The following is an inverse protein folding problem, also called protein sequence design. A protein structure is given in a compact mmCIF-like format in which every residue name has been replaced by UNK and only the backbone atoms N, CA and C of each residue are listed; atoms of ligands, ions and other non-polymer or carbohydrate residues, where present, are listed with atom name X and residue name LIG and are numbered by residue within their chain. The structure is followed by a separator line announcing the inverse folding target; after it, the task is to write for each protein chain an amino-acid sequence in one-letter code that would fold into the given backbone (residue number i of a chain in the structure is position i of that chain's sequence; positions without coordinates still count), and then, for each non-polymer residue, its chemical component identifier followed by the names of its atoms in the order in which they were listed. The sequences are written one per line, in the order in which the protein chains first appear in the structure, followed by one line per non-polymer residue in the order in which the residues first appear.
data_IF_044338502155
#
_entry.id   IF_044338502155
#
_cell.length_a   1.000
_cell.length_b   1.000
_cell.length_c   1.000
_cell.angle_alpha   90.00
_cell.angle_beta   90.00
_cell.angle_gamma   90.00
#
_symmetry.space_group_name_H-M   'P 1'
#
loop_
_entity.id
_entity.type
_entity.pdbx_description
1 polymer ?
#
# COMPACT_ATOMS: atom_id res chain seq x y z
N UNK A 1 -1.59 21.61 -61.23
CA UNK A 1 -1.88 23.23 -60.05
C UNK A 1 -2.49 23.08 -58.70
N UNK A 2 -3.28 21.55 -58.67
CA UNK A 2 -4.10 21.18 -57.60
C UNK A 2 -2.66 20.68 -56.30
N UNK A 3 -1.64 20.03 -56.74
CA UNK A 3 -0.82 19.21 -56.05
C UNK A 3 0.22 20.29 -55.19
N UNK A 4 0.28 21.75 -55.56
CA UNK A 4 1.34 22.68 -55.20
C UNK A 4 0.20 23.11 -53.97
N UNK A 5 -0.53 23.41 -53.91
CA UNK A 5 -1.75 24.22 -52.70
C UNK A 5 -1.88 22.87 -51.74
N UNK A 6 -2.13 21.34 -52.31
CA UNK A 6 -2.13 20.18 -51.16
C UNK A 6 -0.89 20.83 -50.56
N UNK A 7 0.18 20.27 -50.83
CA UNK A 7 1.50 20.40 -50.40
C UNK A 7 1.70 21.70 -49.23
N UNK A 8 1.31 22.74 -49.89
CA UNK A 8 0.93 24.08 -49.00
C UNK A 8 0.03 23.86 -47.68
N UNK A 9 -0.77 23.20 -47.95
CA UNK A 9 -2.11 23.28 -46.78
C UNK A 9 -1.43 22.07 -45.98
N UNK A 10 -1.05 20.72 -46.25
CA UNK A 10 -0.35 19.85 -45.17
C UNK A 10 0.78 20.67 -44.65
N UNK A 11 1.91 21.43 -45.09
CA UNK A 11 2.60 22.43 -44.76
C UNK A 11 2.32 23.06 -43.73
N UNK A 12 1.23 24.18 -43.68
CA UNK A 12 0.89 24.96 -42.78
C UNK A 12 0.10 24.13 -41.83
N UNK A 13 -0.23 22.88 -41.79
CA UNK A 13 -0.94 22.36 -40.95
C UNK A 13 0.39 21.88 -39.78
N UNK A 14 1.54 21.43 -40.46
CA UNK A 14 2.80 20.82 -39.58
C UNK A 14 2.70 21.89 -39.02
N UNK A 15 3.45 23.17 -39.39
CA UNK A 15 3.54 24.11 -38.62
C UNK A 15 2.75 24.22 -37.64
N UNK A 16 1.86 24.65 -37.74
CA UNK A 16 0.59 24.74 -36.75
C UNK A 16 0.99 23.69 -35.46
N UNK A 17 1.08 22.54 -35.78
CA UNK A 17 0.94 21.30 -34.93
C UNK A 17 2.28 21.50 -33.97
N UNK A 18 3.78 22.07 -34.75
CA UNK A 18 4.61 22.39 -34.58
C UNK A 18 4.60 23.63 -33.58
N UNK A 19 4.46 24.83 -33.73
CA UNK A 19 3.95 25.49 -33.24
C UNK A 19 3.42 25.40 -31.74
N UNK A 20 2.24 24.57 -31.71
CA UNK A 20 1.22 23.96 -30.22
C UNK A 20 2.42 22.98 -29.63
N UNK A 21 3.01 22.21 -30.52
CA UNK A 21 3.80 21.27 -29.50
C UNK A 21 5.00 22.06 -29.06
N UNK A 22 5.51 23.13 -29.60
CA UNK A 22 6.62 24.30 -29.23
C UNK A 22 6.08 24.73 -27.65
N UNK A 23 5.24 25.67 -27.50
CA UNK A 23 3.75 26.11 -26.91
C UNK A 23 3.83 24.91 -25.57
N UNK A 24 3.57 24.03 -25.82
CA UNK A 24 3.39 22.74 -24.72
C UNK A 24 4.37 22.38 -24.15
N UNK A 25 5.56 22.17 -24.96
CA UNK A 25 6.78 22.22 -24.05
C UNK A 25 7.15 23.42 -23.30
N UNK A 26 6.97 24.50 -23.83
CA UNK A 26 7.63 25.43 -22.97
C UNK A 26 6.25 25.47 -21.41
N UNK A 27 5.34 25.81 -21.93
CA UNK A 27 4.53 25.52 -20.72
C UNK A 27 4.79 24.24 -19.89
N UNK A 28 5.08 23.24 -19.95
CA UNK A 28 5.64 22.30 -19.16
C UNK A 28 6.72 22.63 -18.30
N UNK A 29 7.58 23.49 -19.34
CA UNK A 29 8.93 23.60 -18.58
C UNK A 29 8.58 24.58 -17.40
N UNK A 30 7.65 25.59 -17.90
CA UNK A 30 7.61 26.99 -16.92
C UNK A 30 6.90 26.19 -15.54
N UNK A 31 5.90 25.10 -15.89
CA UNK A 31 4.86 24.48 -14.93
C UNK A 31 6.09 23.77 -13.67
N UNK A 32 6.87 22.89 -14.86
CA UNK A 32 8.00 21.98 -13.67
C UNK A 32 8.61 23.26 -12.84
N UNK A 33 9.12 24.57 -13.35
CA UNK A 33 10.08 25.33 -12.86
C UNK A 33 9.14 26.23 -11.39
N UNK A 34 8.20 26.02 -11.55
CA UNK A 34 7.35 26.53 -10.56
C UNK A 34 7.26 25.30 -9.70
N UNK A 35 6.43 24.33 -10.02
CA UNK A 35 6.86 23.49 -9.05
C UNK A 35 8.20 23.12 -7.97
N UNK A 36 9.05 23.29 -8.51
CA UNK A 36 10.54 23.45 -8.22
C UNK A 36 10.15 24.50 -7.26
N UNK A 37 10.06 25.75 -7.51
CA UNK A 37 10.65 26.89 -6.72
C UNK A 37 9.48 26.51 -5.46
N UNK A 38 8.27 26.43 -5.34
CA UNK A 38 7.24 26.21 -4.54
C UNK A 38 7.74 25.26 -3.60
N UNK A 39 8.61 24.00 -3.70
CA UNK A 39 8.71 22.83 -3.36
C UNK A 39 10.12 23.51 -2.30
N UNK A 40 10.78 24.60 -2.94
CA UNK A 40 12.23 25.14 -2.16
C UNK A 40 11.16 25.92 -0.97
N UNK A 41 10.46 26.73 -1.35
CA UNK A 41 9.83 27.83 -0.38
C UNK A 41 9.14 26.91 0.71
N UNK A 42 8.29 25.74 0.54
CA UNK A 42 7.81 25.09 1.24
C UNK A 42 8.85 24.07 2.06
N UNK A 43 10.06 23.95 1.81
CA UNK A 43 11.54 23.70 2.24
C UNK A 43 11.58 24.60 3.75
N UNK A 44 12.39 25.74 3.01
CA UNK A 44 12.64 26.98 3.91
C UNK A 44 11.60 27.42 5.17
N UNK A 45 10.35 27.32 4.24
CA UNK A 45 9.11 27.44 5.61
C UNK A 45 9.08 26.47 6.52
N UNK A 46 8.92 25.39 6.15
CA UNK A 46 9.33 24.15 7.51
C UNK A 46 10.64 24.54 8.32
N UNK A 47 11.97 24.67 7.42
CA UNK A 47 13.23 24.96 8.58
C UNK A 47 12.59 26.05 9.36
N UNK A 48 11.92 27.02 9.06
CA UNK A 48 12.04 28.38 9.75
C UNK A 48 11.16 27.81 10.84
N UNK A 49 9.69 27.01 10.37
CA UNK A 49 8.69 26.58 11.82
C UNK A 49 9.70 26.01 12.67
N UNK A 50 10.30 25.36 12.37
CA UNK A 50 12.08 24.34 12.96
C UNK A 50 12.29 25.36 14.22
N UNK A 51 13.00 26.14 13.62
CA UNK A 51 13.58 27.33 14.36
C UNK A 51 12.75 27.77 15.47
N UNK A 52 11.54 28.57 14.96
CA UNK A 52 10.44 28.97 15.76
C UNK A 52 10.24 28.43 16.88
N UNK A 53 9.66 27.15 16.53
CA UNK A 53 9.62 25.97 17.80
C UNK A 53 10.85 26.05 18.59
N UNK A 54 11.76 25.79 18.14
CA UNK A 54 12.56 25.71 19.06
C UNK A 54 12.96 27.03 19.91
N UNK A 55 13.03 27.93 19.36
CA UNK A 55 12.83 29.30 20.22
C UNK A 55 11.81 29.73 21.36
N UNK A 56 10.40 28.91 21.09
CA UNK A 56 9.22 28.55 21.73
C UNK A 56 9.87 27.89 22.95
N UNK A 57 10.37 26.82 22.98
CA UNK A 57 10.44 25.64 23.37
C UNK A 57 11.75 25.96 24.33
N UNK A 58 12.69 26.99 23.85
CA UNK A 58 13.68 27.46 24.90
C UNK A 58 13.30 28.45 25.43
N UNK A 59 12.46 29.59 25.19
CA UNK A 59 11.70 30.63 26.09
C UNK A 59 11.11 29.90 27.20
N UNK A 60 10.02 28.88 26.79
CA UNK A 60 9.38 27.75 27.83
C UNK A 60 10.17 27.51 28.77
N UNK A 61 11.45 26.69 28.57
CA UNK A 61 12.52 26.30 29.42
C UNK A 61 12.78 27.53 30.65
N UNK A 62 13.05 28.49 29.86
CA UNK A 62 13.28 29.46 30.95
C UNK A 62 12.59 29.77 31.86
N UNK A 63 11.05 30.12 31.20
CA UNK A 63 9.77 30.80 32.17
C UNK A 63 9.33 29.34 32.76
N UNK A 64 9.51 28.50 32.82
CA UNK A 64 9.61 27.31 33.81
C UNK A 64 10.95 26.67 34.35
N UNK A 65 10.98 27.31 35.53
CA UNK A 65 11.68 27.06 36.18
C UNK A 65 11.66 25.55 37.18
N UNK A 66 12.26 25.30 37.43
CA UNK A 66 12.10 23.15 37.81
C UNK A 66 12.51 23.23 39.35
N UNK A 67 11.12 24.39 39.68
CA UNK A 67 10.94 24.79 41.06
C UNK A 67 9.91 24.81 41.97
N UNK A 68 8.59 24.75 41.03
CA UNK A 68 7.22 24.11 41.56
C UNK A 68 6.31 23.26 41.60
N UNK A 69 6.77 21.99 41.53
CA UNK A 69 6.63 20.75 41.63
C UNK A 69 7.05 19.60 42.72
N UNK A 70 6.89 20.31 44.08
CA UNK A 70 7.03 19.61 45.14
C UNK A 70 6.48 19.56 45.66
N UNK A 71 5.29 19.12 45.56
CA UNK A 71 4.03 18.64 46.68
C UNK A 71 3.39 19.75 47.83
N UNK A 72 2.12 19.69 47.64
CA UNK A 72 1.27 20.00 49.07
C UNK A 72 -0.30 19.92 49.29
N UNK A 73 -0.63 18.98 49.92
CA UNK A 73 -2.26 19.08 50.30
C UNK A 73 -2.55 20.11 50.86
N UNK A 74 -3.62 20.22 50.90
CA UNK A 74 -4.68 21.35 51.59
C UNK A 74 -4.99 22.66 51.28
N UNK A 75 -6.13 22.76 51.68
CA UNK A 75 -6.98 23.97 51.63
C UNK A 75 -6.36 25.38 52.08
N UNK A 76 -6.84 26.69 51.34
CA UNK A 76 -6.62 27.71 52.15
C UNK A 76 -6.88 28.92 51.16
N UNK A 77 -8.14 29.93 51.49
CA UNK A 77 -7.74 31.04 51.09
C UNK A 77 -6.91 32.12 50.82
N UNK A 78 -7.58 33.11 49.73
CA UNK A 78 -5.60 34.15 49.32
C UNK A 78 -5.97 34.30 48.12
N UNK A 79 -6.51 35.54 47.86
CA UNK A 79 -6.75 36.68 46.64
C UNK A 79 -5.54 37.22 46.59
N UNK A 80 -4.56 37.31 45.31
CA UNK A 80 -3.39 37.56 44.72
C UNK A 80 -3.26 37.91 43.76
N UNK A 81 -4.05 39.10 43.73
CA UNK A 81 -3.50 39.46 42.32
C UNK A 81 -2.26 40.15 41.86
N UNK A 82 -2.24 39.00 41.07
CA UNK A 82 -0.20 39.53 40.13
C UNK A 82 -0.25 39.44 39.24
N UNK A 83 0.06 40.49 38.35
CA UNK A 83 -0.32 40.74 37.24
C UNK A 83 1.03 40.35 36.15
N UNK A 84 0.85 38.73 36.54
CA UNK A 84 2.00 38.24 35.41
C UNK A 84 1.34 37.76 34.28
N UNK A 85 1.36 38.70 32.96
CA UNK A 85 0.58 38.27 31.56
C UNK A 85 1.11 37.17 31.11
N UNK A 86 1.85 35.99 31.98
CA UNK A 86 1.96 34.44 31.58
C UNK A 86 0.56 34.04 30.38
N UNK A 87 1.41 34.45 29.16
CA UNK A 87 0.89 33.52 27.87
C UNK A 87 1.25 32.39 28.06
N UNK A 88 0.12 31.64 28.54
CA UNK A 88 0.34 29.97 29.12
C UNK A 88 0.19 29.40 27.50
N UNK A 89 1.11 29.27 26.37
CA UNK A 89 1.30 29.05 25.09
C UNK A 89 0.78 27.30 25.28
N UNK A 90 -0.73 26.75 25.38
CA UNK A 90 -0.51 25.59 25.39
C UNK A 90 -0.13 24.56 24.22
N UNK A 91 1.61 24.65 23.75
CA UNK A 91 2.01 23.93 23.06
C UNK A 91 1.74 22.42 23.07
N UNK A 92 1.69 21.54 24.06
CA UNK A 92 1.33 20.04 23.81
C UNK A 92 0.49 19.31 23.53
N UNK A 93 -0.88 19.77 23.41
CA UNK A 93 -2.12 19.12 22.25
C UNK A 93 -2.26 19.68 20.88
N UNK A 94 -1.67 20.32 20.58
CA UNK A 94 -1.53 21.31 19.02
C UNK A 94 -0.76 19.73 18.17
N UNK A 95 -1.37 19.11 16.75
CA UNK A 95 -0.93 18.51 16.11
C UNK A 95 -0.05 18.75 15.42
N UNK A 96 0.24 20.21 14.88
CA UNK A 96 1.02 20.54 14.07
C UNK A 96 2.48 21.20 15.19
N UNK A 97 2.20 21.50 16.34
CA UNK A 97 3.45 21.38 17.34
C UNK A 97 3.86 20.15 17.61
N UNK A 98 3.30 18.53 17.59
CA UNK A 98 3.51 17.58 17.63
C UNK A 98 5.03 17.13 16.61
N UNK A 99 4.41 17.55 15.18
CA UNK A 99 5.32 17.42 13.93
C UNK A 99 6.09 17.90 13.86
N UNK A 100 6.50 19.59 14.62
CA UNK A 100 7.89 19.53 14.59
C UNK A 100 8.80 19.68 15.94
N UNK A 101 7.86 19.58 16.99
CA UNK A 101 8.60 18.52 18.29
C UNK A 101 9.41 17.37 17.58
N UNK A 102 8.55 16.60 16.83
CA UNK A 102 9.55 15.49 16.54
C UNK A 102 10.31 15.56 15.37
N UNK A 103 10.93 16.60 14.69
CA UNK A 103 11.39 17.32 13.89
C UNK A 103 12.68 17.46 14.28
N UNK A 104 12.70 18.53 15.51
CA UNK A 104 13.58 19.00 16.49
C UNK A 104 14.23 17.84 17.27
N UNK A 105 13.64 16.76 17.58
CA UNK A 105 14.05 15.94 18.37
C UNK A 105 14.91 14.80 17.59
N UNK A 106 14.55 14.88 15.87
CA UNK A 106 15.35 14.14 15.13
C UNK A 106 16.59 14.85 14.93
N UNK A 107 16.95 15.83 15.45
CA UNK A 107 17.48 16.67 14.80
C UNK A 107 18.93 17.16 16.41
N UNK A 108 18.09 16.35 17.31
CA UNK A 108 19.05 17.33 18.47
C UNK A 108 19.15 15.71 19.30
N UNK A 109 19.27 14.58 18.79
CA UNK A 109 19.31 13.06 19.14
C UNK A 109 20.76 13.09 18.10
N UNK A 110 22.43 13.14 19.02
CA UNK A 110 23.22 12.43 18.06
C UNK A 110 23.16 11.13 17.91
N UNK A 111 22.61 10.41 18.22
CA UNK A 111 22.51 8.90 18.43
C UNK A 111 21.55 8.27 17.54
N UNK A 112 20.42 9.13 16.92
CA UNK A 112 19.48 8.92 15.91
C UNK A 112 19.96 8.98 14.63
N UNK A 113 20.89 9.33 14.22
CA UNK A 113 21.68 8.93 13.18
C UNK A 113 22.85 8.16 13.04
N UNK A 114 23.40 8.01 13.49
CA UNK A 114 24.24 7.02 14.10
C UNK A 114 23.40 5.39 14.11
N UNK A 115 22.06 5.67 14.78
CA UNK A 115 20.99 4.19 14.80
C UNK A 115 20.37 3.54 13.41
N UNK A 116 20.03 5.39 12.95
CA UNK A 116 19.98 5.08 11.33
C UNK A 116 20.14 4.42 10.19
N UNK A 117 22.18 5.17 10.08
CA UNK A 117 22.96 4.59 9.79
C UNK A 117 23.21 2.83 9.85
N UNK A 118 23.24 2.76 11.17
CA UNK A 118 23.26 1.82 11.49
C UNK A 118 22.00 0.38 11.08
N UNK A 119 21.03 0.69 11.44
CA UNK A 119 19.54 0.24 10.84
C UNK A 119 19.88 -0.25 9.32
N UNK A 120 20.38 0.95 8.20
CA UNK A 120 20.37 0.93 7.23
C UNK A 120 21.78 0.50 6.95
N UNK A 121 22.94 0.29 7.39
CA UNK A 121 23.56 -0.79 6.97
C UNK A 121 23.08 -2.16 7.20
N UNK A 122 22.32 -2.40 8.22
CA UNK A 122 21.64 -4.04 8.62
C UNK A 122 21.16 -4.24 7.42
N UNK A 123 19.73 -3.10 7.34
CA UNK A 123 19.05 -3.05 5.85
C UNK A 123 19.26 -3.55 4.95
N UNK A 124 20.61 -2.81 4.00
CA UNK A 124 21.73 -3.16 3.25
C UNK A 124 22.35 -4.43 3.39
N UNK A 125 22.60 -5.18 4.13
CA UNK A 125 23.42 -6.70 4.65
C UNK A 125 21.93 -7.32 4.64
N UNK A 126 20.58 -6.84 4.80
CA UNK A 126 19.73 -8.29 4.74
C UNK A 126 19.06 -8.38 3.26
N UNK A 127 18.95 -9.68 2.95
CA UNK A 127 18.69 -9.82 1.46
C UNK A 127 17.62 -9.26 0.35
N UNK A 128 18.39 -8.74 -0.31
CA UNK A 128 17.43 -8.03 -1.71
C UNK A 128 16.25 -8.76 -2.24
N UNK A 129 15.70 -9.75 -2.15
CA UNK A 129 14.69 -10.53 -2.34
C UNK A 129 13.78 -10.43 -1.48
N UNK A 130 13.57 -10.05 -0.31
CA UNK A 130 12.58 -9.59 0.92
C UNK A 130 12.32 -8.70 0.75
N UNK A 131 13.07 -7.61 0.19
CA UNK A 131 12.44 -6.20 -0.17
C UNK A 131 11.75 -6.48 -1.42
N UNK A 132 11.71 -6.68 -2.56
CA UNK A 132 11.33 -7.45 -3.69
C UNK A 132 10.22 -8.18 -3.19
N UNK A 133 9.65 -8.97 -2.50
CA UNK A 133 8.52 -9.77 -2.06
C UNK A 133 7.84 -8.42 -1.53
N UNK A 134 8.31 -7.70 -0.77
CA UNK A 134 7.27 -6.73 0.14
C UNK A 134 6.69 -5.88 -0.72
N UNK A 135 7.98 -5.24 -1.79
CA UNK A 135 6.94 -4.22 -2.77
C UNK A 135 5.90 -5.22 -3.62
N UNK A 136 5.83 -6.16 -3.89
CA UNK A 136 5.16 -6.75 -5.03
C UNK A 136 3.95 -7.42 -3.89
N UNK A 137 3.90 -7.61 -2.77
CA UNK A 137 3.19 -7.71 -1.87
C UNK A 137 2.31 -6.57 -1.45
N UNK A 138 2.65 -5.28 -1.39
CA UNK A 138 1.94 -4.20 -0.96
C UNK A 138 1.91 -3.51 -2.33
N UNK A 139 2.15 -3.72 -3.70
CA UNK A 139 1.25 -3.66 -4.96
C UNK A 139 0.21 -4.56 -5.10
N UNK A 140 0.16 -6.20 -4.68
CA UNK A 140 -0.75 -6.43 -4.83
C UNK A 140 -2.01 -6.37 -3.84
N UNK A 141 -1.53 -5.94 -2.60
CA UNK A 141 -2.60 -5.73 -1.23
C UNK A 141 -2.83 -3.87 -1.42
N UNK A 142 -2.38 -3.47 -2.01
CA UNK A 142 -2.17 -1.82 -2.05
C UNK A 142 -2.93 -1.22 -3.53
N UNK A 143 -3.20 -1.85 -4.13
CA UNK A 143 -4.12 -1.88 -5.52
C UNK A 143 -5.64 -1.99 -5.58
N UNK A 144 -6.41 -1.24 -5.53
CA UNK A 144 -7.96 -1.95 -5.50
C UNK A 144 -8.40 -3.07 -7.00
N UNK A 145 -7.82 -2.86 -8.18
CA UNK A 145 -7.65 -3.24 -8.90
C UNK A 145 -6.75 -5.03 -8.81
N UNK A 146 -5.66 -5.02 -8.74
CA UNK A 146 -4.76 -6.07 -7.92
C UNK A 146 -5.63 -6.61 -6.81
N UNK A 147 -6.22 -6.47 -6.45
CA UNK A 147 -7.18 -7.67 -5.52
C UNK A 147 -8.04 -7.90 -6.19
N UNK A 148 -8.77 -7.37 -7.36
CA UNK A 148 -9.73 -8.26 -7.92
C UNK A 148 -9.44 -9.40 -8.88
N UNK A 149 -7.95 -8.71 -9.60
CA UNK A 149 -7.45 -9.76 -10.44
C UNK A 149 -6.82 -10.79 -9.06
N UNK A 150 -6.39 -11.04 -7.90
CA UNK A 150 -6.15 -12.00 -7.50
C UNK A 150 -7.37 -12.70 -6.90
N UNK A 151 -8.74 -12.08 -6.49
CA UNK A 151 -9.87 -12.65 -5.71
C UNK A 151 -10.42 -13.49 -7.09
N UNK A 152 -10.36 -13.02 -8.90
CA UNK A 152 -11.02 -13.50 -9.87
C UNK A 152 -10.01 -15.04 -10.19
N UNK A 153 -8.67 -14.53 -10.10
CA UNK A 153 -7.88 -15.22 -10.52
C UNK A 153 -7.91 -16.89 -9.52
N UNK A 154 -7.71 -17.14 -8.21
CA UNK A 154 -8.04 -17.74 -7.21
C UNK A 154 -9.93 -18.63 -7.86
N UNK A 155 -10.80 -17.80 -7.80
CA UNK A 155 -11.92 -18.14 -8.33
C UNK A 155 -11.73 -19.32 -9.96
N UNK A 156 -11.27 -18.52 -10.70
CA UNK A 156 -11.20 -19.33 -11.86
C UNK A 156 -10.26 -20.54 -11.51
N UNK A 157 -9.40 -20.64 -10.95
CA UNK A 157 -8.52 -21.92 -10.03
C UNK A 157 -9.54 -22.95 -10.01
N UNK A 158 -10.77 -21.95 -8.91
CA UNK A 158 -11.03 -22.79 -7.94
C UNK A 158 -12.25 -24.05 -8.98
N UNK A 159 -12.91 -23.14 -9.96
CA UNK A 159 -13.57 -23.70 -10.59
C UNK A 159 -13.09 -24.70 -11.62
N UNK A 160 -11.63 -24.50 -12.39
CA UNK A 160 -11.20 -25.35 -13.02
C UNK A 160 -10.77 -26.80 -11.75
N UNK A 161 -10.63 -26.92 -11.08
CA UNK A 161 -10.24 -28.09 -9.79
C UNK A 161 -11.46 -28.67 -9.81
N UNK A 162 -12.66 -28.01 -9.55
CA UNK A 162 -13.94 -28.34 -9.31
C UNK A 162 -14.43 -28.74 -10.77
N UNK A 163 -14.32 -28.19 -12.34
CA UNK A 163 -14.44 -29.31 -13.03
C UNK A 163 -13.69 -30.12 -13.50
N UNK A 164 -11.97 -30.04 -13.51
CA UNK A 164 -10.97 -31.19 -13.27
C UNK A 164 -11.74 -32.47 -12.62
N UNK A 165 -12.00 -32.48 -11.18
CA UNK A 165 -12.60 -33.71 -9.76
C UNK A 165 -13.69 -33.79 -10.29
N UNK A 166 -15.00 -32.90 -11.07
CA UNK A 166 -15.88 -33.38 -11.67
C UNK A 166 -15.82 -34.29 -12.78
N UNK A 167 -14.87 -34.08 -13.90
CA UNK A 167 -14.66 -34.93 -14.69
C UNK A 167 -14.08 -36.14 -14.53
N UNK A 168 -13.12 -36.19 -13.59
CA UNK A 168 -12.52 -37.14 -12.80
C UNK A 168 -13.21 -37.81 -12.89
N UNK A 169 -13.97 -37.73 -11.66
CA UNK A 169 -15.47 -38.27 -11.34
C UNK A 169 -16.30 -39.07 -11.76
N UNK A 170 -16.98 -38.17 -13.07
CA UNK A 170 -17.74 -38.22 -14.03
C UNK A 170 -16.88 -39.96 -15.06
N UNK A 171 -15.93 -39.65 -14.80
CA UNK A 171 -15.24 -41.02 -15.74
C UNK A 171 -15.08 -42.30 -14.81
N UNK A 172 -14.64 -41.67 -13.79
CA UNK A 172 -14.90 -42.73 -12.75
C UNK A 172 -15.71 -43.82 -12.78
N UNK A 173 -16.96 -43.28 -12.81
CA UNK A 173 -18.45 -43.45 -12.08
C UNK A 173 -18.43 -43.88 -13.71
N UNK A 174 -18.43 -43.69 -14.59
CA UNK A 174 -18.88 -44.32 -15.86
C UNK A 174 -18.07 -46.07 -16.38
N UNK A 175 -16.74 -45.82 -15.97
CA UNK A 175 -15.95 -46.95 -15.58
C UNK A 175 -16.32 -47.95 -14.48
N UNK A 176 -16.94 -47.51 -13.34
CA UNK A 176 -17.55 -48.73 -12.64
C UNK A 176 -18.72 -49.02 -13.09
N UNK A 177 -19.50 -48.15 -13.62
CA UNK A 177 -20.88 -48.85 -14.43
C UNK A 177 -20.98 -49.46 -15.12
N UNK A 178 -19.74 -49.15 -16.50
CA UNK A 178 -18.99 -50.33 -17.65
C UNK A 178 -18.68 -51.67 -16.83
N UNK A 179 -18.11 -51.86 -15.66
CA UNK A 179 -17.65 -53.16 -15.26
C UNK A 179 -19.03 -54.04 -14.11
N UNK A 180 -19.63 -53.22 -14.00
CA UNK A 180 -21.05 -53.12 -13.31
C UNK A 180 -22.17 -54.28 -14.28
N UNK A 181 -22.26 -53.16 -15.11
CA UNK A 181 -22.71 -54.20 -16.62
C UNK A 181 -22.39 -55.20 -16.95
N UNK A 182 -21.05 -55.31 -17.22
CA UNK A 182 -20.59 -56.42 -17.86
C UNK A 182 -20.79 -57.68 -16.49
N UNK A 183 -20.11 -57.38 -15.54
CA UNK A 183 -20.43 -58.73 -14.43
C UNK A 183 -21.89 -59.01 -14.09
N UNK A 184 -22.94 -58.23 -14.12
CA UNK A 184 -24.34 -58.23 -14.26
C UNK A 184 -24.96 -59.29 -15.59
N UNK A 185 -24.58 -58.53 -16.32
CA UNK A 185 -24.69 -59.51 -17.88
C UNK A 185 -24.05 -61.02 -17.73
N UNK A 186 -22.77 -61.05 -17.22
CA UNK A 186 -21.85 -62.56 -16.96
C UNK A 186 -22.73 -63.22 -16.40
N UNK A 187 -22.95 -63.13 -14.77
CA UNK A 187 -23.99 -63.93 -13.91
C UNK A 187 -25.47 -64.09 -14.60
N UNK A 188 -26.22 -63.15 -15.70
CA UNK A 188 -27.34 -63.58 -16.10
C UNK A 188 -26.94 -64.71 -17.09
N UNK A 189 -25.68 -64.36 -17.89
CA UNK A 189 -25.55 -65.58 -18.90
C UNK A 189 -25.05 -66.87 -18.23
N UNK A 190 -24.27 -66.83 -17.29
CA UNK A 190 -24.03 -68.15 -16.56
C UNK A 190 -24.92 -69.01 -16.13
N UNK A 191 -26.28 -67.94 -15.69
CA UNK A 191 -27.56 -68.51 -14.87
C UNK A 191 -28.50 -69.11 -16.18
N UNK A 192 -28.68 -68.49 -16.99
CA UNK A 192 -29.21 -69.10 -18.48
C UNK A 192 -28.41 -70.55 -19.24
N UNK A 193 -27.02 -70.48 -19.39
CA UNK A 193 -26.67 -71.16 -20.01
C UNK A 193 -25.93 -72.61 -19.07
N UNK A 194 -25.95 -72.55 -17.98
CA UNK A 194 -25.60 -73.52 -16.79
C UNK A 194 -26.33 -73.29 -15.94
N UNK A 195 -27.78 -73.99 -16.18
CA UNK A 195 -29.07 -74.03 -14.98
C UNK A 195 -28.76 -75.38 -13.78
N UNK A 196 -27.35 -76.22 -14.12
CA UNK A 196 -27.36 -77.53 -13.44
C UNK A 196 -26.33 -76.78 -11.71
N UNK A 197 -25.78 -75.35 -12.39
CA UNK A 197 -25.13 -75.01 -11.31
C UNK A 197 -25.40 -73.94 -10.42
N UNK A 198 -27.00 -73.76 -10.14
CA UNK A 198 -28.00 -73.37 -9.32
C UNK A 198 -28.54 -73.94 -8.08
N UNK A 199 -28.97 -75.42 -8.89
CA UNK A 199 -29.80 -76.39 -8.09
C UNK A 199 -28.76 -76.70 -6.63
N UNK A 200 -27.16 -77.15 -7.03
CA UNK A 200 -26.43 -77.74 -5.75
C UNK A 200 -26.07 -76.62 -4.59
N UNK A 201 -26.33 -75.61 -4.76
CA UNK A 201 -26.36 -74.68 -3.46
C UNK A 201 -28.07 -74.66 -2.23
N UNK A 202 -29.16 -76.18 -2.36
CA UNK A 202 -30.54 -76.15 -2.02
C UNK A 202 -30.12 -77.23 -0.92
N UNK A 203 -29.30 -77.50 -1.07
CA UNK A 203 -29.08 -79.13 -0.38
C UNK A 203 -28.14 -78.51 1.02
#
# INVERSE_FOLDING_TARGET
MLDTSLLEIVQHQRDRFRARAEELEQAEASVRQHLTSVQRELESVRADNVKLYEKIRFLQSYSSPIGARSESFAAGSGSGLSGNNRVSVHLGSDPTVLKYSQAYEAHMDPFNQFSRQEKQRFYQVLKPYEKVMLRLGRVILGNRRARFMAFTYALVIHILIFLALYNAAYFQRSADEAESSCMLRYAEHIRAAHPEMANDKKL
#
